data_IF_411792132543
#
_entry.id   IF_411792132543
#
_cell.length_a   1.000
_cell.length_b   1.000
_cell.length_c   1.000
_cell.angle_alpha   90.00
_cell.angle_beta   90.00
_cell.angle_gamma   90.00
#
_symmetry.space_group_name_H-M   'P 1'
#
loop_
_entity.id
_entity.type
_entity.pdbx_description
1 polymer ?
#
# COMPACT_ATOMS: atom_id res chain seq x y z
N UNK A 1 -5.10 7.94 16.10
CA UNK A 1 -4.64 6.67 14.75
C UNK A 1 -3.87 5.21 14.83
N UNK A 2 -4.23 4.49 15.00
CA UNK A 2 -3.40 3.39 15.37
C UNK A 2 -2.39 2.96 13.87
N UNK A 3 -1.67 3.11 13.92
CA UNK A 3 -0.27 3.46 12.90
C UNK A 3 -0.67 1.76 12.25
N UNK A 4 0.06 0.75 13.04
CA UNK A 4 -0.42 -0.25 12.63
C UNK A 4 -1.39 -0.48 11.47
N UNK A 5 -2.76 -0.07 11.86
CA UNK A 5 -3.63 -0.28 10.80
C UNK A 5 -3.41 0.43 9.45
N UNK A 6 -3.15 1.47 9.22
CA UNK A 6 -2.52 2.54 8.62
C UNK A 6 -1.48 1.99 7.69
N UNK A 7 -0.36 1.37 8.70
CA UNK A 7 0.68 0.24 8.33
C UNK A 7 0.34 -0.85 7.33
N UNK A 8 -0.39 -1.54 7.87
CA UNK A 8 -0.77 -2.60 6.79
C UNK A 8 -2.14 -2.11 5.43
N UNK A 9 -2.40 -1.12 5.71
CA UNK A 9 -3.13 -0.55 4.45
C UNK A 9 -2.24 -0.66 3.62
N UNK A 10 -1.31 0.39 4.00
CA UNK A 10 -0.16 1.00 3.01
C UNK A 10 0.54 0.01 1.86
N UNK A 11 0.80 -0.85 3.06
CA UNK A 11 1.76 -1.98 2.75
C UNK A 11 1.07 -2.79 2.06
N UNK A 12 -0.34 -3.07 2.02
CA UNK A 12 -1.07 -3.94 1.13
C UNK A 12 -1.67 -3.12 -0.17
N UNK A 13 -1.66 -1.55 -0.66
CA UNK A 13 -1.74 -1.04 -1.66
C UNK A 13 -0.11 -1.36 -2.22
N UNK A 14 0.74 -1.33 -1.56
CA UNK A 14 1.90 -1.28 -2.55
C UNK A 14 2.46 -2.99 -2.75
N UNK A 15 2.03 -4.15 -2.36
CA UNK A 15 1.51 -5.65 -2.75
C UNK A 15 0.65 -5.26 -3.86
N UNK A 16 -0.52 -4.96 -3.62
CA UNK A 16 -1.51 -4.82 -5.20
C UNK A 16 -1.05 -4.24 -6.79
N UNK A 17 0.06 -2.72 -6.19
CA UNK A 17 1.14 -2.57 -6.82
C UNK A 17 1.78 -3.13 -7.56
N UNK A 18 2.67 -4.71 -6.63
CA UNK A 18 3.36 -5.11 -7.49
C UNK A 18 3.01 -5.90 -7.93
N UNK A 19 2.06 -6.51 -7.98
CA UNK A 19 1.51 -8.00 -8.38
C UNK A 19 0.74 -7.19 -9.32
N UNK A 20 0.43 -6.05 -9.67
CA UNK A 20 0.04 -5.20 -11.33
C UNK A 20 0.85 -5.04 -11.72
N UNK A 21 2.28 -5.12 -11.48
CA UNK A 21 3.87 -4.69 -12.30
C UNK A 21 4.53 -3.66 -12.14
N UNK A 22 3.98 -2.58 -11.42
CA UNK A 22 4.34 -1.50 -11.01
C UNK A 22 5.98 -1.54 -11.08
N UNK A 23 6.58 -0.96 -10.84
CA UNK A 23 8.00 -0.28 -10.77
C UNK A 23 8.75 -0.17 -9.14
N UNK A 24 9.40 -1.11 -8.85
CA UNK A 24 9.98 -0.52 -7.33
C UNK A 24 9.87 0.14 -6.77
N UNK A 25 10.90 1.40 -6.96
CA UNK A 25 10.35 2.49 -7.04
C UNK A 25 9.04 3.71 -6.56
N UNK A 26 8.30 3.41 -7.60
CA UNK A 26 7.00 3.80 -7.81
C UNK A 26 5.81 3.23 -6.33
N UNK A 27 6.01 2.01 -5.70
CA UNK A 27 5.89 1.76 -5.34
C UNK A 27 6.13 2.06 -3.59
N UNK A 28 7.78 1.86 -3.29
CA UNK A 28 8.33 2.86 -1.99
C UNK A 28 8.00 4.25 -2.12
N UNK A 29 8.02 5.06 -3.44
CA UNK A 29 7.24 6.49 -3.04
C UNK A 29 6.18 6.62 -2.99
N UNK A 30 5.52 5.45 -3.32
CA UNK A 30 3.84 5.70 -3.31
C UNK A 30 3.46 5.26 -1.64
N UNK A 31 4.00 4.57 -1.20
CA UNK A 31 4.13 3.85 0.84
C UNK A 31 4.40 5.44 1.23
N UNK A 32 5.52 5.51 0.93
CA UNK A 32 5.77 7.03 1.48
C UNK A 32 5.47 8.29 1.31
N UNK A 33 4.97 8.25 0.56
CA UNK A 33 3.50 9.74 0.36
C UNK A 33 2.62 9.21 1.44
N UNK A 34 1.84 8.09 1.44
CA UNK A 34 0.72 7.54 2.15
C UNK A 34 1.14 7.84 3.76
N UNK A 35 2.36 7.18 4.34
CA UNK A 35 2.59 7.31 5.90
C UNK A 35 2.69 8.87 5.97
N UNK A 36 3.66 9.60 4.91
CA UNK A 36 3.49 11.10 5.23
C UNK A 36 2.47 11.60 5.04
N UNK A 37 1.28 11.65 4.32
CA UNK A 37 -0.19 12.53 4.68
C UNK A 37 -0.48 11.65 5.79
N UNK A 38 -0.50 10.73 6.41
CA UNK A 38 -1.07 10.45 8.08
C UNK A 38 -0.45 10.69 9.13
N UNK A 39 1.28 11.52 8.75
CA UNK A 39 1.88 11.95 9.95
C UNK A 39 2.89 10.82 10.70
N UNK A 40 2.24 9.38 10.26
CA UNK A 40 3.12 8.06 10.79
C UNK A 40 4.38 8.23 10.85
N UNK A 41 5.17 8.97 10.91
CA UNK A 41 6.54 9.55 11.19
C UNK A 41 7.90 8.98 10.64
N UNK A 42 8.54 8.84 10.86
CA UNK A 42 9.61 8.49 9.82
C UNK A 42 9.43 7.04 9.57
N UNK A 43 8.96 6.55 8.12
CA UNK A 43 9.07 5.75 7.09
C UNK A 43 10.24 4.97 6.82
N UNK A 44 11.09 4.07 6.93
CA UNK A 44 12.14 3.50 6.14
C UNK A 44 11.40 2.08 5.18
N UNK A 45 11.30 2.39 4.13
CA UNK A 45 10.55 1.44 3.02
C UNK A 45 11.63 0.58 2.19
N UNK A 46 11.47 -0.73 1.78
CA UNK A 46 12.48 -1.23 0.90
C UNK A 46 11.52 -2.32 0.55
N UNK A 47 11.48 -2.21 -1.30
CA UNK A 47 11.10 -3.36 -1.97
C UNK A 47 11.94 -4.01 -2.78
N UNK A 48 11.51 -5.23 -2.93
CA UNK A 48 11.65 -6.26 -4.03
C UNK A 48 10.91 -6.95 -4.79
N UNK A 49 10.81 -7.23 -6.15
CA UNK A 49 10.33 -8.42 -6.31
C UNK A 49 9.39 -9.09 -5.83
N UNK A 50 9.61 -9.56 -4.64
CA UNK A 50 9.31 -11.02 -4.01
C UNK A 50 8.94 -10.35 -2.13
N UNK A 51 9.18 -9.15 -2.58
CA UNK A 51 9.04 -8.60 -0.94
C UNK A 51 9.03 -6.66 -0.77
N UNK A 52 7.79 -6.77 0.03
CA UNK A 52 7.80 -5.52 0.42
C UNK A 52 8.37 -5.36 2.36
N UNK A 53 8.83 -4.76 2.62
CA UNK A 53 9.32 -4.36 4.22
C UNK A 53 9.07 -2.66 4.66
N UNK A 54 8.29 -2.43 5.19
CA UNK A 54 8.21 -1.54 5.87
C UNK A 54 8.07 -0.93 7.34
N UNK A 55 9.17 0.26 7.79
CA UNK A 55 8.89 0.19 8.94
C UNK A 55 9.19 2.21 9.77
N UNK A 56 7.86 1.91 10.36
CA UNK A 56 7.59 3.57 10.85
C UNK A 56 8.13 3.42 12.18
N UNK A 57 8.69 4.80 11.87
CA UNK A 57 9.35 5.19 13.84
C UNK A 57 8.87 6.48 14.38
N UNK A 58 8.00 5.83 14.82
CA UNK A 58 7.31 7.07 15.90
C UNK A 58 8.33 8.14 16.70
N UNK A 59 7.93 9.70 17.27
CA UNK A 59 9.07 10.25 17.93
C UNK A 59 9.13 9.32 19.42
N UNK A 60 8.11 9.01 19.64
CA UNK A 60 7.67 8.47 20.99
C UNK A 60 9.12 7.28 21.14
N UNK A 61 9.39 6.96 20.46
CA UNK A 61 10.34 5.80 20.04
C UNK A 61 9.85 4.59 19.80
N UNK A 62 8.41 4.23 19.18
CA UNK A 62 7.91 3.17 19.07
C UNK A 62 8.21 2.91 17.45
N UNK A 63 8.29 1.40 17.31
CA UNK A 63 8.18 1.37 16.11
C UNK A 63 7.55 -0.05 15.41
N UNK A 64 6.97 0.25 14.38
CA UNK A 64 6.29 -0.69 13.59
C UNK A 64 7.33 -0.98 12.25
N UNK A 65 6.91 -2.53 12.36
CA UNK A 65 8.04 -3.28 11.27
C UNK A 65 6.45 -3.91 10.56
N UNK A 66 6.36 -4.01 9.08
CA UNK A 66 4.92 -5.19 8.66
C UNK A 66 6.32 -5.87 7.34
N UNK A 67 5.93 -6.53 7.07
CA UNK A 67 6.94 -7.62 6.08
C UNK A 67 5.47 -8.24 4.77
N UNK A 68 5.52 -8.06 3.65
CA UNK A 68 4.56 -8.57 2.53
C UNK A 68 5.63 -9.06 1.65
N UNK A 69 5.51 -10.87 1.38
CA UNK A 69 5.62 -11.56 0.40
C UNK A 69 5.04 -11.50 -1.06
N UNK A 70 5.21 -11.12 -1.70
CA UNK A 70 4.99 -11.30 -3.28
C UNK A 70 4.62 -12.11 -3.76
N UNK A 71 3.84 -13.33 -4.31
CA UNK A 71 3.81 -14.92 -4.47
C UNK A 71 3.73 -14.86 -6.30
N UNK A 72 2.90 -14.06 -7.00
CA UNK A 72 2.61 -13.59 -8.54
C UNK A 72 2.96 -12.47 -8.84
N UNK A 73 3.50 -11.86 -10.26
CA UNK A 73 3.69 -10.32 -10.66
C UNK A 73 3.30 -10.83 -12.13
N UNK A 74 1.89 -9.51 -12.31
CA UNK A 74 1.09 -9.77 -13.55
C UNK A 74 1.95 -8.50 -14.36
N UNK A 75 1.55 -7.89 -15.46
CA UNK A 75 1.23 -6.93 -15.75
C UNK A 75 -0.41 -6.40 -16.23
N UNK A 76 -0.57 -5.68 -15.20
CA UNK A 76 -2.18 -4.86 -15.39
C UNK A 76 -2.44 -3.62 -14.98
N UNK A 77 -2.35 -2.98 -16.35
CA UNK A 77 -1.93 -1.33 -16.39
C UNK A 77 -3.41 -1.01 -15.60
N UNK A 78 -4.51 -1.68 -15.82
CA UNK A 78 -5.85 -0.99 -15.72
C UNK A 78 -5.67 -0.99 -14.17
N UNK A 79 -5.42 -1.68 -13.65
CA UNK A 79 -5.30 -1.90 -12.13
C UNK A 79 -4.31 -1.13 -11.57
N UNK A 80 -3.31 -1.37 -12.17
CA UNK A 80 -2.58 0.09 -11.33
C UNK A 80 -2.70 1.55 -11.89
N UNK A 81 -3.70 1.66 -12.39
CA UNK A 81 -4.25 3.21 -12.57
C UNK A 81 -5.23 3.20 -11.28
N UNK A 82 -6.06 2.53 -11.63
CA UNK A 82 -6.52 2.64 -9.82
C UNK A 82 -6.01 2.61 -9.09
N UNK A 83 -4.94 1.82 -8.82
CA UNK A 83 -4.24 2.46 -7.22
C UNK A 83 -3.24 3.30 -7.48
N UNK A 84 -3.01 3.68 -8.49
CA UNK A 84 -2.59 4.78 -8.88
C UNK A 84 -3.66 6.59 -8.43
N UNK A 85 -4.62 6.23 -8.65
CA UNK A 85 -5.57 7.11 -7.98
C UNK A 85 -6.29 6.99 -7.25
N UNK A 86 -6.29 6.02 -6.11
CA UNK A 86 -6.57 5.60 -5.22
C UNK A 86 -5.28 6.07 -4.18
N UNK A 87 -3.95 6.05 -4.28
CA UNK A 87 -2.88 7.08 -3.71
C UNK A 87 -2.99 8.29 -3.64
N UNK A 88 -3.04 8.58 -4.72
CA UNK A 88 -3.52 10.27 -4.59
C UNK A 88 -5.01 10.53 -4.36
N UNK A 89 -5.61 9.56 -4.18
CA UNK A 89 -6.79 10.19 -3.38
C UNK A 89 -6.72 10.37 -1.73
N UNK A 90 -6.53 9.08 -1.70
CA UNK A 90 -5.82 9.05 0.16
C UNK A 90 -4.91 10.40 0.42
N UNK A 91 -3.83 10.54 -0.32
CA UNK A 91 -2.78 10.97 0.05
C UNK A 91 -3.57 13.04 0.14
N UNK A 92 -4.49 13.27 -0.65
CA UNK A 92 -5.33 14.22 -0.62
C UNK A 92 -6.45 14.56 0.74
N UNK A 93 -7.27 13.56 0.38
CA UNK A 93 -8.44 13.53 1.29
C UNK A 93 -8.50 13.50 2.48
N UNK A 94 -7.68 12.32 2.88
CA UNK A 94 -6.83 11.75 4.04
C UNK A 94 -8.26 10.58 4.90
N UNK A 95 -8.61 9.80 4.17
CA UNK A 95 -9.89 9.57 4.62
C UNK A 95 -9.65 8.28 5.57
N UNK A 96 -10.93 8.02 6.32
CA UNK A 96 -10.25 6.85 7.30
C UNK A 96 -10.14 5.91 6.89
N UNK A 97 -9.22 4.59 7.85
CA UNK A 97 -9.00 3.63 7.48
C UNK A 97 -10.25 2.61 6.86
N UNK A 98 -11.52 2.74 7.31
CA UNK A 98 -13.03 2.35 7.04
C UNK A 98 -13.12 2.31 5.63
N UNK A 99 -12.83 3.44 5.25
CA UNK A 99 -13.31 3.75 3.98
C UNK A 99 -12.38 3.74 2.88
N UNK A 100 -11.12 3.74 2.74
CA UNK A 100 -9.90 2.81 2.48
C UNK A 100 -10.39 1.35 1.97
N UNK A 101 -10.27 1.11 3.08
CA UNK A 101 -10.69 -0.41 3.39
C UNK A 101 -12.33 -0.69 2.10
N UNK A 102 -13.63 0.27 1.97
CA UNK A 102 -14.46 -0.10 1.52
C UNK A 102 -13.77 0.38 -0.40
N UNK A 103 -13.23 1.11 -0.59
CA UNK A 103 -12.56 1.56 -1.88
C UNK A 103 -11.70 0.30 -2.20
N UNK A 104 -10.56 -0.42 -1.52
CA UNK A 104 -9.94 -1.28 -1.75
C UNK A 104 -10.85 -2.55 -2.37
N UNK A 105 -11.94 -2.71 -1.41
CA UNK A 105 -12.86 -3.81 -1.84
C UNK A 105 -13.62 -3.73 -2.59
N UNK A 106 -14.29 -2.90 -3.12
CA UNK A 106 -14.57 -2.12 -4.53
C UNK A 106 -14.14 -2.82 -5.72
N UNK A 107 -12.70 -2.83 -5.57
CA UNK A 107 -11.12 -2.88 -6.60
C UNK A 107 -11.39 -4.44 -6.57
N UNK A 108 -11.06 -5.06 -5.69
CA UNK A 108 -10.95 -6.84 -5.18
C UNK A 108 -12.53 -7.53 -6.06
N UNK A 109 -13.13 -6.88 -6.10
CA UNK A 109 -14.09 -7.77 -6.87
C UNK A 109 -14.39 -7.72 -8.20
N UNK A 110 -13.58 -7.91 -8.78
CA UNK A 110 -13.18 -8.25 -10.51
C UNK A 110 -12.39 -9.51 -10.86
N UNK A 111 -11.86 -10.13 -9.48
CA UNK A 111 -11.16 -10.93 -9.31
C UNK A 111 -10.90 -12.61 -9.30
N UNK A 112 -12.10 -12.45 -8.53
CA UNK A 112 -12.64 -14.06 -8.39
C UNK A 112 -13.70 -14.94 -9.26
N UNK A 113 -13.50 -14.30 -10.32
CA UNK A 113 -14.28 -14.87 -11.90
C UNK A 113 -13.40 -15.91 -12.10
N UNK A 114 -11.72 -16.13 -12.12
CA UNK A 114 -10.88 -16.59 -12.70
C UNK A 114 -10.27 -17.36 -12.65
N UNK A 115 -10.29 -18.14 -11.07
CA UNK A 115 -9.43 -19.07 -10.32
C UNK A 115 -10.13 -20.70 -10.53
N UNK A 116 -10.26 -21.32 -11.34
CA UNK A 116 -10.35 -22.82 -10.88
C UNK A 116 -9.10 -23.52 -11.37
#
# INVERSE_FOLDING_TARGET
>A
MEVSRYLDLFVDIGQAMLEAGAGIHRVEDTIYRLCGAYGLGRADIFAIRSLILVTIREDTGKSYTDSRRIYGIGTNMARLEELNALSRYICRERPEAAEIDSEKGRMRGEEDEGKI
#
